data_IF_604250793621
#
_entry.id   IF_604250793621
#
_cell.length_a   1.000
_cell.length_b   1.000
_cell.length_c   1.000
_cell.angle_alpha   90.00
_cell.angle_beta   90.00
_cell.angle_gamma   90.00
#
_symmetry.space_group_name_H-M   'P 1'
#
loop_
_entity.id
_entity.type
_entity.pdbx_description
1 polymer ?
#
# COMPACT_ATOMS: atom_id res chain seq x y z
N UNK A 1 -0.79 84.37 -0.72
CA UNK A 1 -0.99 85.31 0.55
C UNK A 1 -1.51 85.21 1.22
N UNK A 2 -1.43 85.46 2.83
CA UNK A 2 -2.23 85.81 4.07
C UNK A 2 -3.89 85.33 3.88
N UNK A 3 -4.21 84.75 4.75
CA UNK A 3 -4.42 83.71 6.04
C UNK A 3 -5.67 82.72 6.97
N UNK A 4 -5.46 82.29 7.21
CA UNK A 4 -4.95 81.58 8.76
C UNK A 4 -5.22 81.50 10.15
N UNK A 5 -5.35 80.07 10.50
CA UNK A 5 -5.79 79.90 11.77
C UNK A 5 -7.38 79.38 11.97
N UNK A 6 -7.98 78.32 12.81
CA UNK A 6 -7.30 77.23 13.61
C UNK A 6 -8.23 76.19 13.78
N UNK A 7 -7.78 75.05 14.16
CA UNK A 7 -8.23 73.36 15.01
C UNK A 7 -9.71 73.78 15.73
N UNK A 8 -10.04 73.00 15.49
CA UNK A 8 -9.62 71.55 16.45
C UNK A 8 -10.59 69.89 15.53
N UNK A 9 -9.87 69.10 15.46
CA UNK A 9 -9.98 67.30 15.66
C UNK A 9 -11.40 67.13 16.18
N UNK A 10 -12.46 65.81 15.35
CA UNK A 10 -11.70 64.62 14.44
C UNK A 10 -12.60 64.06 13.95
N UNK A 11 -12.22 63.48 12.99
CA UNK A 11 -13.00 62.06 12.30
C UNK A 11 -13.95 61.72 12.35
N UNK A 12 -15.04 62.14 11.09
CA UNK A 12 -15.45 61.68 9.90
C UNK A 12 -14.93 60.13 9.24
N UNK A 13 -15.38 58.98 8.21
CA UNK A 13 -17.05 58.86 8.39
C UNK A 13 -17.13 57.37 8.30
N UNK A 14 -18.64 56.40 8.79
CA UNK A 14 -19.18 56.37 7.14
C UNK A 14 -19.47 54.84 6.50
N UNK A 15 -20.10 54.39 5.91
CA UNK A 15 -21.88 54.13 6.80
C UNK A 15 -22.24 52.47 6.32
N UNK A 16 -23.58 52.76 6.88
CA UNK A 16 -23.67 51.33 5.97
C UNK A 16 -25.49 50.49 6.53
N UNK A 17 -26.51 51.56 6.25
CA UNK A 17 -27.75 50.27 6.90
C UNK A 17 -28.29 49.89 5.59
N UNK A 18 -28.83 48.86 5.44
CA UNK A 18 -30.32 47.62 5.00
C UNK A 18 -29.88 47.49 3.75
N UNK A 19 -30.65 46.25 3.11
CA UNK A 19 -31.66 45.92 2.44
C UNK A 19 -32.37 44.84 2.68
N UNK A 20 -33.53 44.14 2.10
CA UNK A 20 -33.89 42.99 2.15
C UNK A 20 -33.50 42.80 0.67
N UNK A 21 -33.40 41.10 0.22
CA UNK A 21 -34.92 40.53 -0.32
C UNK A 21 -33.86 38.58 -0.78
N UNK A 22 -35.09 38.19 -0.76
CA UNK A 22 -35.40 37.03 -1.90
C UNK A 22 -33.96 35.76 -1.99
N UNK A 23 -34.14 34.98 -1.36
CA UNK A 23 -33.90 33.43 -1.88
C UNK A 23 -34.30 33.07 -2.62
N UNK A 24 -34.07 32.77 -3.93
CA UNK A 24 -35.06 32.40 -5.20
C UNK A 24 -34.62 30.66 -5.36
N UNK A 25 -35.99 30.14 -5.31
CA UNK A 25 -36.01 28.27 -5.14
C UNK A 25 -35.21 28.48 -6.50
N UNK A 26 -33.90 27.86 -6.45
CA UNK A 26 -33.37 27.08 -7.80
C UNK A 26 -33.93 25.27 -7.27
N UNK A 27 -34.54 24.87 -8.47
CA UNK A 27 -35.18 23.07 -7.96
C UNK A 27 -33.61 21.84 -7.81
N UNK A 28 -33.64 20.90 -6.96
CA UNK A 28 -32.80 20.19 -6.89
C UNK A 28 -32.58 19.11 -8.08
N UNK A 29 -31.66 19.12 -8.69
CA UNK A 29 -31.46 18.53 -9.64
C UNK A 29 -31.36 16.85 -8.98
N UNK A 30 -32.35 16.07 -9.43
CA UNK A 30 -32.43 14.38 -9.01
C UNK A 30 -30.91 13.69 -10.09
N UNK A 31 -30.71 13.34 -8.68
CA UNK A 31 -29.23 12.51 -8.21
C UNK A 31 -29.78 10.88 -8.41
N UNK A 32 -30.29 10.23 -9.06
CA UNK A 32 -30.56 8.11 -9.28
C UNK A 32 -30.22 7.28 -8.23
N UNK A 33 -28.93 7.53 -7.46
CA UNK A 33 -29.16 7.04 -6.47
C UNK A 33 -28.73 7.37 -4.55
N UNK A 34 -29.47 8.38 -4.53
CA UNK A 34 -29.96 8.57 -2.97
C UNK A 34 -31.31 7.50 -2.51
N UNK A 35 -30.40 6.00 -2.52
CA UNK A 35 -31.46 5.24 -1.81
C UNK A 35 -32.14 5.39 -0.50
N UNK A 36 -33.38 5.72 -0.49
CA UNK A 36 -33.87 6.01 0.99
C UNK A 36 -32.91 5.58 2.27
N UNK A 37 -32.89 6.63 2.73
CA UNK A 37 -31.92 5.94 4.15
C UNK A 37 -32.81 4.33 5.12
N UNK A 38 -31.99 3.53 4.98
CA UNK A 38 -31.92 2.62 5.77
C UNK A 38 -32.31 2.42 7.21
N UNK A 39 -32.99 3.89 7.64
CA UNK A 39 -32.84 3.89 9.33
C UNK A 39 -33.78 2.61 9.98
N UNK A 40 -33.47 1.54 10.68
CA UNK A 40 -34.14 0.62 11.20
C UNK A 40 -33.82 -0.86 10.51
N UNK A 41 -33.07 -1.53 10.66
CA UNK A 41 -32.91 -3.02 10.02
C UNK A 41 -31.64 -3.61 10.95
N UNK A 42 -31.64 -2.88 12.51
CA UNK A 42 -30.74 -3.84 12.86
C UNK A 42 -31.97 -4.08 14.13
N UNK A 43 -31.31 -5.47 14.92
CA UNK A 43 -32.47 -5.64 16.19
C UNK A 43 -31.60 -4.96 17.32
N UNK A 44 -32.38 -4.72 18.28
CA UNK A 44 -31.73 -4.08 19.66
C UNK A 44 -30.10 -4.94 20.20
N UNK A 45 -30.56 -6.44 20.42
CA UNK A 45 -29.34 -7.05 20.63
C UNK A 45 -27.98 -6.84 19.62
N UNK A 46 -28.26 -6.98 18.66
CA UNK A 46 -27.11 -6.53 17.66
C UNK A 46 -26.17 -5.37 18.02
N UNK A 47 -27.26 -3.94 18.23
CA UNK A 47 -26.39 -3.12 18.95
C UNK A 47 -25.55 -3.33 20.00
N UNK A 48 -26.20 -3.60 20.99
CA UNK A 48 -25.74 -3.69 22.47
C UNK A 48 -24.56 -4.79 22.14
N UNK A 49 -24.43 -5.85 21.61
CA UNK A 49 -23.20 -6.63 21.04
C UNK A 49 -22.21 -6.13 20.91
N UNK A 50 -22.42 -4.99 19.42
CA UNK A 50 -21.23 -4.36 19.04
C UNK A 50 -20.64 -3.23 20.23
N UNK A 51 -21.77 -2.32 20.34
CA UNK A 51 -21.16 -1.59 21.59
C UNK A 51 -20.29 -2.02 22.40
N UNK A 52 -20.38 -3.30 23.28
CA UNK A 52 -19.71 -3.64 24.69
C UNK A 52 -18.08 -4.47 23.92
N UNK A 53 -18.45 -4.36 22.66
CA UNK A 53 -17.10 -4.87 22.00
C UNK A 53 -16.37 -3.49 22.00
N UNK A 54 -16.86 -2.61 21.54
CA UNK A 54 -16.03 -1.18 21.53
C UNK A 54 -15.11 -0.74 22.57
N UNK A 55 -15.27 -0.90 23.53
CA UNK A 55 -14.95 -0.31 24.71
C UNK A 55 -13.44 -0.62 25.29
N UNK A 56 -13.11 -2.09 24.53
CA UNK A 56 -11.54 -2.12 25.77
C UNK A 56 -10.47 -2.90 24.26
N UNK A 57 -10.44 -2.63 22.87
CA UNK A 57 -9.60 -3.10 22.10
C UNK A 57 -9.57 -2.00 20.83
N UNK A 58 -8.81 -1.52 19.99
CA UNK A 58 -8.67 -1.14 19.00
C UNK A 58 -9.22 -2.27 17.82
N UNK A 59 -10.13 -1.87 17.43
CA UNK A 59 -10.83 -2.79 16.32
C UNK A 59 -11.33 -2.59 15.23
N UNK A 60 -11.41 -3.19 13.84
CA UNK A 60 -11.66 -2.53 12.50
C UNK A 60 -13.12 -2.26 12.75
N UNK A 61 -14.00 -2.79 13.56
CA UNK A 61 -15.56 -2.28 14.41
C UNK A 61 -15.59 -1.04 14.79
N UNK A 62 -14.36 0.01 15.01
CA UNK A 62 -14.46 1.16 15.42
C UNK A 62 -14.60 2.27 14.36
N UNK A 63 -14.56 1.66 13.24
CA UNK A 63 -14.96 2.04 11.56
C UNK A 63 -16.50 1.73 11.31
N UNK A 64 -17.12 2.40 11.44
CA UNK A 64 -18.51 2.38 11.17
C UNK A 64 -18.72 1.59 9.63
N UNK A 65 -17.87 2.00 8.69
CA UNK A 65 -17.99 1.45 7.49
C UNK A 65 -17.59 0.03 7.41
N UNK A 66 -16.92 -0.47 8.47
CA UNK A 66 -16.26 -1.84 8.53
C UNK A 66 -17.56 -2.90 9.25
N UNK A 67 -18.81 -1.70 9.59
CA UNK A 67 -19.99 -3.13 10.30
C UNK A 67 -20.53 -3.83 9.23
N UNK A 68 -20.74 -2.97 7.95
CA UNK A 68 -21.80 -3.35 6.71
C UNK A 68 -21.24 -4.10 5.71
N UNK A 69 -20.66 -5.65 5.15
CA UNK A 69 -19.79 -5.49 4.12
C UNK A 69 -21.11 -6.34 3.34
N UNK A 70 -20.96 -6.62 1.47
CA UNK A 70 -21.57 -6.85 1.19
C UNK A 70 -21.49 -8.65 0.59
N UNK A 71 -22.64 -9.66 0.57
CA UNK A 71 -21.69 -11.30 0.11
C UNK A 71 -20.79 -11.27 -0.63
N UNK A 72 -20.61 -10.48 -1.38
CA UNK A 72 -19.25 -10.89 -2.45
C UNK A 72 -17.99 -10.81 -2.06
N UNK A 73 -17.81 -9.46 -0.67
CA UNK A 73 -17.00 -9.44 -0.12
C UNK A 73 -16.63 -10.70 1.09
N UNK A 74 -17.89 -10.90 1.66
CA UNK A 74 -17.81 -11.81 2.58
C UNK A 74 -17.59 -13.33 2.37
N UNK A 75 -17.84 -13.58 0.96
CA UNK A 75 -17.49 -14.84 0.08
C UNK A 75 -15.95 -14.99 -0.07
N UNK A 76 -15.36 -13.44 -0.08
CA UNK A 76 -13.71 -13.40 -0.73
C UNK A 76 -13.39 -13.48 0.93
N UNK A 77 -13.69 -12.95 1.98
CA UNK A 77 -12.92 -13.08 3.29
C UNK A 77 -13.11 -14.24 3.37
N UNK A 78 -13.94 -15.32 2.99
CA UNK A 78 -14.26 -16.85 3.97
C UNK A 78 -13.53 -17.67 3.14
N UNK A 79 -13.23 -17.29 1.86
CA UNK A 79 -12.00 -17.85 0.71
C UNK A 79 -10.90 -17.89 1.61
N UNK A 80 -10.46 -17.20 1.75
CA UNK A 80 -8.93 -16.90 2.20
C UNK A 80 -9.11 -17.08 4.12
N UNK A 81 -9.68 -17.04 4.62
CA UNK A 81 -9.83 -16.92 6.25
C UNK A 81 -9.02 -18.52 7.20
N UNK A 82 -9.31 -19.49 6.09
CA UNK A 82 -8.40 -20.11 6.87
C UNK A 82 -7.08 -20.29 6.43
N UNK A 83 -6.22 -19.74 5.78
CA UNK A 83 -4.87 -19.46 5.17
C UNK A 83 -4.40 -17.95 5.99
N UNK A 84 -5.55 -17.04 6.96
CA UNK A 84 -5.08 -16.12 7.45
C UNK A 84 -5.40 -16.77 8.95
N UNK A 85 -3.91 -16.22 9.75
CA UNK A 85 -3.32 -16.39 11.09
C UNK A 85 -3.51 -15.03 11.83
N UNK A 86 -3.26 -15.25 13.55
CA UNK A 86 -3.04 -14.20 14.34
C UNK A 86 -1.88 -14.53 14.25
N UNK A 87 -0.86 -13.43 15.18
CA UNK A 87 0.77 -13.66 15.49
C UNK A 87 0.82 -12.64 16.81
N UNK A 88 1.64 -13.50 17.25
CA UNK A 88 1.88 -12.85 18.54
C UNK A 88 3.50 -12.92 18.95
N UNK A 89 4.30 -11.83 19.09
CA UNK A 89 5.54 -11.92 19.18
C UNK A 89 5.68 -11.73 21.49
N UNK A 90 6.30 -12.33 22.17
CA UNK A 90 6.95 -12.11 23.41
C UNK A 90 8.48 -11.98 23.39
N UNK A 91 9.00 -11.08 24.57
CA UNK A 91 10.32 -10.70 24.85
C UNK A 91 10.54 -11.03 26.06
N UNK A 92 11.24 -11.36 26.56
CA UNK A 92 10.81 -11.56 28.53
C UNK A 92 10.45 -12.05 28.66
N UNK A 93 9.31 -13.16 27.88
CA UNK A 93 7.95 -13.80 27.98
C UNK A 93 7.02 -12.70 28.32
N UNK A 94 7.00 -11.78 28.24
CA UNK A 94 6.04 -10.35 27.85
C UNK A 94 5.83 -10.50 26.57
N UNK A 95 4.23 -10.45 26.57
CA UNK A 95 3.52 -10.06 25.45
C UNK A 95 4.39 -8.81 25.06
N UNK A 96 5.47 -8.71 23.63
CA UNK A 96 5.88 -7.60 23.21
C UNK A 96 4.34 -6.45 22.13
N UNK A 97 4.05 -7.89 20.92
CA UNK A 97 3.43 -7.20 19.84
C UNK A 97 2.62 -8.15 18.97
N UNK A 98 1.74 -8.02 18.44
CA UNK A 98 0.92 -8.59 17.36
C UNK A 98 0.63 -8.35 16.41
N UNK A 99 -0.23 -9.61 15.71
CA UNK A 99 -0.45 -8.83 14.22
C UNK A 99 -1.01 -9.76 13.60
N UNK A 100 -1.10 -9.57 12.14
CA UNK A 100 -1.94 -10.89 11.31
C UNK A 100 -0.88 -11.17 9.98
N UNK A 101 -1.03 -12.52 9.62
CA UNK A 101 -0.17 -13.34 8.69
C UNK A 101 -1.05 -13.95 7.80
N UNK A 102 -0.12 -14.48 6.43
CA UNK A 102 -0.82 -15.09 5.77
C UNK A 102 0.27 -16.45 5.54
N UNK A 103 -0.52 -17.51 5.39
CA UNK A 103 0.42 -19.09 4.91
C UNK A 103 0.57 -18.78 3.59
N UNK A 104 1.54 -18.86 2.88
CA UNK A 104 1.65 -18.99 1.68
C UNK A 104 2.11 -19.97 0.89
N UNK A 105 3.11 -20.89 1.76
CA UNK A 105 3.51 -22.13 1.75
C UNK A 105 3.28 -22.84 2.47
N UNK A 106 3.06 -24.14 2.23
CA UNK A 106 3.41 -25.27 3.18
C UNK A 106 3.79 -26.70 2.99
N UNK A 107 4.25 -27.36 3.64
CA UNK A 107 5.32 -28.79 3.07
C UNK A 107 4.59 -29.60 4.37
N UNK A 108 5.61 -30.94 4.17
CA UNK A 108 5.64 -31.95 5.20
C UNK A 108 6.33 -31.11 6.62
N UNK A 109 7.11 -30.17 6.33
CA UNK A 109 7.83 -30.34 7.76
C UNK A 109 8.03 -28.73 8.14
N UNK A 110 7.26 -28.05 7.38
CA UNK A 110 6.98 -26.51 7.43
C UNK A 110 6.12 -25.88 6.80
N UNK A 111 5.13 -24.61 7.42
CA UNK A 111 3.97 -24.10 6.78
C UNK A 111 4.99 -22.52 7.01
N UNK A 112 4.79 -21.98 5.99
CA UNK A 112 5.37 -20.35 5.75
C UNK A 112 4.08 -19.54 5.94
N UNK A 113 4.57 -18.29 6.41
CA UNK A 113 3.60 -17.58 7.63
C UNK A 113 4.58 -16.16 6.35
N UNK A 114 3.64 -15.42 5.39
CA UNK A 114 4.17 -13.96 5.35
C UNK A 114 3.51 -12.40 6.23
N UNK A 115 4.08 -11.85 6.56
CA UNK A 115 3.74 -10.97 7.15
C UNK A 115 4.33 -9.48 7.80
N UNK A 116 4.33 -8.75 8.79
CA UNK A 116 5.21 -7.27 8.89
C UNK A 116 6.44 -7.79 9.85
N UNK A 117 7.53 -6.91 9.33
CA UNK A 117 8.36 -7.37 10.31
C UNK A 117 8.51 -6.10 11.79
N UNK A 118 7.14 -5.30 11.49
CA UNK A 118 6.63 -4.89 12.64
C UNK A 118 6.34 -5.85 14.25
N UNK A 119 6.01 -7.17 13.85
CA UNK A 119 5.48 -7.82 15.06
C UNK A 119 6.78 -8.10 16.00
N UNK A 120 7.87 -7.79 15.99
CA UNK A 120 9.40 -7.89 16.31
C UNK A 120 9.88 -6.79 16.50
N UNK A 121 9.89 -5.81 15.45
CA UNK A 121 10.63 -4.57 15.09
C UNK A 121 10.76 -3.39 16.59
N UNK A 122 11.90 -3.49 17.43
CA UNK A 122 11.83 -2.46 18.57
C UNK A 122 12.25 -0.89 18.20
N UNK A 123 11.86 -0.43 19.02
CA UNK A 123 11.35 1.39 18.96
C UNK A 123 12.70 2.12 18.69
N UNK A 124 13.84 1.25 19.58
CA UNK A 124 14.95 2.23 19.97
C UNK A 124 16.04 1.26 18.51
N UNK A 125 15.76 0.23 18.10
CA UNK A 125 17.42 -0.53 17.55
C UNK A 125 16.85 -0.04 15.69
N UNK A 126 16.75 0.77 15.32
CA UNK A 126 17.00 1.95 14.46
C UNK A 126 18.07 1.84 13.47
N UNK A 127 19.58 1.24 14.70
CA UNK A 127 20.66 1.07 14.30
C UNK A 127 20.89 -0.40 14.43
N UNK A 128 20.26 -1.14 14.89
CA UNK A 128 20.68 -2.55 15.41
C UNK A 128 19.91 -3.33 14.49
N UNK A 129 20.20 -4.41 13.62
CA UNK A 129 19.49 -5.21 12.74
C UNK A 129 19.18 -6.28 13.36
N UNK A 130 19.59 -6.90 14.69
CA UNK A 130 19.63 -8.25 15.26
C UNK A 130 18.10 -8.13 16.06
N UNK A 131 17.69 -9.70 16.03
CA UNK A 131 16.44 -10.07 16.47
C UNK A 131 16.83 -10.15 18.12
N UNK A 132 15.69 -9.48 18.55
CA UNK A 132 16.03 -9.72 20.64
C UNK A 132 16.43 -11.42 20.91
N UNK A 133 17.29 -11.47 21.85
CA UNK A 133 17.88 -12.52 21.80
C UNK A 133 16.27 -13.85 22.26
N UNK A 134 15.63 -13.26 23.35
CA UNK A 134 14.29 -14.10 23.99
C UNK A 134 13.30 -13.53 23.09
N UNK A 135 13.04 -13.86 21.96
CA UNK A 135 12.39 -13.21 21.14
C UNK A 135 11.21 -14.72 20.56
N UNK A 136 10.07 -14.81 20.91
CA UNK A 136 9.12 -15.74 20.81
C UNK A 136 8.15 -15.50 20.23
N UNK A 137 7.90 -16.42 19.12
CA UNK A 137 6.58 -15.95 18.36
C UNK A 137 5.61 -17.18 18.40
N UNK A 138 4.25 -16.44 18.45
CA UNK A 138 3.40 -17.58 18.07
C UNK A 138 2.29 -17.74 17.51
N UNK A 139 2.15 -18.25 16.41
CA UNK A 139 1.05 -18.72 15.41
C UNK A 139 -0.17 -19.00 15.52
N UNK A 140 -0.83 -18.87 15.52
CA UNK A 140 -2.25 -18.96 16.20
C UNK A 140 -3.09 -19.37 15.06
N UNK A 141 -3.62 -20.74 14.93
CA UNK A 141 -4.47 -21.28 13.83
C UNK A 141 -5.68 -21.46 14.45
N UNK A 142 -6.42 -20.09 14.22
CA UNK A 142 -7.67 -20.19 15.00
C UNK A 142 -9.31 -21.34 14.29
N UNK A 143 -8.94 -21.22 12.90
CA UNK A 143 -9.94 -22.16 13.01
C UNK A 143 -9.86 -23.46 13.06
N UNK A 144 -9.51 -23.82 13.87
CA UNK A 144 -9.06 -25.51 14.72
C UNK A 144 -8.35 -24.87 16.06
N UNK A 145 -8.28 -23.54 16.84
CA UNK A 145 -8.11 -23.32 17.67
C UNK A 145 -6.41 -23.53 18.36
N UNK A 146 -5.53 -23.88 17.23
CA UNK A 146 -4.57 -24.32 17.47
C UNK A 146 -3.49 -23.52 17.40
N UNK A 147 -2.61 -23.99 18.78
CA UNK A 147 -1.32 -22.74 18.43
C UNK A 147 0.12 -23.31 18.24
N UNK A 148 1.01 -22.54 16.98
CA UNK A 148 2.57 -23.27 17.56
C UNK A 148 3.22 -22.25 17.84
N UNK A 149 4.62 -22.39 17.78
CA UNK A 149 5.89 -21.72 17.77
C UNK A 149 6.02 -21.73 16.43
N UNK A 150 6.15 -20.19 16.00
CA UNK A 150 6.55 -19.82 14.83
C UNK A 150 8.73 -19.39 15.45
N UNK A 151 9.52 -19.66 14.14
CA UNK A 151 10.65 -19.28 14.00
C UNK A 151 10.93 -18.51 12.79
N UNK A 152 11.79 -16.76 13.29
CA UNK A 152 11.86 -15.86 12.22
C UNK A 152 13.00 -16.56 11.05
N UNK A 153 12.29 -17.07 9.59
CA UNK A 153 13.13 -17.45 8.75
C UNK A 153 14.30 -16.22 8.21
N UNK A 154 12.94 -15.38 8.04
CA UNK A 154 13.46 -13.92 7.04
C UNK A 154 12.95 -12.51 7.53
N UNK A 155 13.80 -11.66 7.92
CA UNK A 155 12.89 -10.36 7.87
C UNK A 155 13.72 -9.25 6.94
N UNK A 156 12.84 -7.81 6.32
CA UNK A 156 13.29 -7.14 5.86
C UNK A 156 13.05 -5.54 6.69
N UNK A 157 13.55 -4.90 7.06
CA UNK A 157 12.91 -3.51 7.63
C UNK A 157 12.78 -2.40 7.24
N UNK A 158 12.84 -2.65 5.81
CA UNK A 158 13.06 -1.70 4.73
C UNK A 158 11.54 -1.90 3.81
N UNK A 159 11.19 -3.23 3.78
CA UNK A 159 9.78 -3.31 3.11
C UNK A 159 8.77 -3.66 4.28
N UNK A 160 10.12 -3.59 5.38
CA UNK A 160 9.06 -4.17 6.46
C UNK A 160 8.00 -5.53 6.52
N UNK A 161 8.26 -6.80 5.60
CA UNK A 161 8.45 -7.75 5.15
C UNK A 161 9.30 -9.16 6.63
N UNK A 162 8.28 -9.76 6.94
CA UNK A 162 8.77 -11.00 8.15
C UNK A 162 8.54 -12.20 7.07
N UNK A 163 8.77 -13.36 7.25
CA UNK A 163 8.79 -14.76 6.91
C UNK A 163 8.75 -15.94 8.28
N UNK A 164 7.80 -16.06 9.28
CA UNK A 164 7.99 -16.94 10.12
C UNK A 164 7.74 -17.96 9.81
N UNK A 165 8.19 -19.40 9.96
CA UNK A 165 8.17 -20.78 9.41
C UNK A 165 7.15 -21.46 10.89
N UNK A 166 6.90 -22.63 10.70
CA UNK A 166 6.01 -23.51 11.94
C UNK A 166 5.76 -24.54 11.23
N UNK A 167 5.91 -25.64 12.57
CA UNK A 167 5.14 -26.93 11.97
C UNK A 167 4.08 -27.29 12.32
N UNK A 168 3.12 -27.75 11.63
CA UNK A 168 1.79 -27.69 12.11
C UNK A 168 1.76 -29.01 12.34
N UNK A 169 0.56 -29.45 12.91
CA UNK A 169 0.50 -31.30 13.52
C UNK A 169 -0.40 -31.87 12.43
N UNK A 170 -1.29 -30.82 11.74
CA UNK A 170 -2.36 -31.05 10.79
C UNK A 170 -2.46 -30.27 9.77
N UNK A 171 -2.50 -30.87 8.40
CA UNK A 171 -2.46 -30.14 7.24
C UNK A 171 -3.43 -28.58 7.20
N UNK A 172 -2.52 -27.34 6.91
CA UNK A 172 -2.80 -26.04 6.92
C UNK A 172 -3.49 -25.64 5.31
N UNK A 173 -4.05 -24.66 5.53
CA UNK A 173 -5.03 -23.88 4.04
C UNK A 173 -3.75 -22.64 3.73
N UNK A 174 -3.52 -22.53 2.72
CA UNK A 174 -2.60 -22.23 1.91
C UNK A 174 -3.55 -21.27 1.22
N UNK A 175 -3.02 -19.49 1.01
CA UNK A 175 -3.29 -18.67 0.46
C UNK A 175 -3.37 -18.96 -0.97
N UNK A 176 -4.65 -18.64 -1.57
CA UNK A 176 -4.12 -18.39 -3.46
C UNK A 176 -3.72 -17.17 -2.78
N UNK A 177 -2.41 -16.76 -4.36
CA UNK A 177 -1.82 -15.66 -4.58
C UNK A 177 -2.08 -15.07 -6.01
N UNK A 178 -2.27 -13.78 -6.22
CA UNK A 178 -2.79 -13.24 -7.39
C UNK A 178 -1.54 -12.10 -7.93
N UNK A 179 -0.99 -12.10 -8.69
CA UNK A 179 0.56 -11.57 -8.99
C UNK A 179 -0.42 -10.20 -9.67
N UNK A 180 -0.03 -8.96 -9.46
CA UNK A 180 -0.55 -7.53 -9.75
C UNK A 180 0.15 -7.57 -11.42
N UNK A 181 -0.94 -7.21 -12.44
CA UNK A 181 -0.50 -6.87 -13.67
C UNK A 181 -1.54 -5.21 -13.49
N UNK A 182 -0.27 -4.16 -12.94
CA UNK A 182 -1.03 -2.11 -12.94
C UNK A 182 -0.55 -1.82 -14.43
N UNK A 183 -0.62 -2.74 -15.37
CA UNK A 183 -0.09 -1.69 -17.03
C UNK A 183 -1.26 -1.27 -17.57
N UNK A 184 -1.87 -0.30 -17.06
CA UNK A 184 -2.71 0.78 -17.52
C UNK A 184 -2.09 1.62 -18.11
N UNK A 185 -2.60 2.09 -19.27
CA UNK A 185 -1.65 2.88 -20.45
C UNK A 185 -2.35 3.97 -20.47
N UNK A 186 -2.16 5.43 -21.15
CA UNK A 186 -3.08 6.48 -21.60
C UNK A 186 -2.72 6.99 -22.74
N UNK A 187 -3.80 6.45 -23.94
CA UNK A 187 -3.55 6.62 -25.47
C UNK A 187 -5.08 7.19 -25.59
N UNK A 188 -4.35 7.83 -26.64
CA UNK A 188 -5.32 8.90 -27.31
C UNK A 188 -5.92 8.10 -28.49
N UNK A 189 -5.31 7.13 -29.01
CA UNK A 189 -6.20 6.08 -29.95
C UNK A 189 -5.97 4.44 -29.37
N UNK A 190 -7.10 4.40 -28.09
CA UNK A 190 -6.97 2.85 -27.83
C UNK A 190 -7.06 1.61 -29.20
N UNK A 191 -6.29 0.52 -29.20
CA UNK A 191 -6.17 -0.45 -29.62
C UNK A 191 -7.42 -1.33 -29.78
N UNK A 192 -8.42 -1.34 -30.92
CA UNK A 192 -9.67 -1.43 -30.58
C UNK A 192 -10.04 -2.94 -29.72
N UNK A 193 -9.56 -3.03 -28.74
CA UNK A 193 -10.10 -3.89 -27.86
C UNK A 193 -9.35 -5.31 -27.87
N UNK A 194 -8.08 -5.06 -27.79
CA UNK A 194 -6.78 -6.10 -27.79
C UNK A 194 -7.30 -7.37 -26.74
N UNK A 195 -7.64 -8.01 -26.93
CA UNK A 195 -7.77 -9.47 -26.70
C UNK A 195 -6.14 -9.77 -25.65
N UNK A 196 -6.35 -9.32 -24.36
CA UNK A 196 -4.70 -9.72 -23.57
C UNK A 196 -4.55 -11.21 -23.62
N UNK A 197 -3.14 -11.63 -23.53
CA UNK A 197 -3.80 -12.82 -23.67
C UNK A 197 -4.24 -13.57 -22.32
N UNK A 198 -4.10 -14.53 -22.00
CA UNK A 198 -5.18 -15.26 -20.83
C UNK A 198 -3.72 -15.07 -19.79
N UNK A 199 -3.65 -13.92 -19.15
CA UNK A 199 -2.28 -13.20 -18.01
C UNK A 199 -3.27 -14.25 -16.75
N UNK A 200 -2.00 -15.01 -16.09
CA UNK A 200 -2.28 -15.04 -14.53
C UNK A 200 -2.38 -14.13 -14.14
N UNK A 201 -1.86 -12.73 -14.21
CA UNK A 201 -2.27 -12.08 -13.02
C UNK A 201 -3.61 -11.37 -12.85
N UNK A 202 -4.15 -10.69 -11.92
CA UNK A 202 -4.83 -9.49 -11.65
C UNK A 202 -4.92 -8.39 -11.58
N UNK A 203 -5.65 -8.06 -12.96
CA UNK A 203 -5.32 -6.32 -13.28
C UNK A 203 -5.97 -5.68 -12.27
N UNK A 204 -4.83 -4.56 -11.63
CA UNK A 204 -5.53 -3.88 -10.69
C UNK A 204 -5.13 -2.33 -10.96
N UNK A 205 -6.48 -1.97 -11.48
CA UNK A 205 -6.45 -0.80 -11.70
C UNK A 205 -7.25 0.72 -10.19
N UNK A 206 -6.96 1.87 -10.29
CA UNK A 206 -7.36 2.92 -9.37
C UNK A 206 -9.40 2.82 -9.56
N UNK A 207 -9.75 2.45 -8.54
CA UNK A 207 -11.24 2.68 -7.65
C UNK A 207 -11.48 0.87 -7.81
N UNK A 208 -10.87 0.07 -7.84
CA UNK A 208 -11.04 -1.09 -7.72
C UNK A 208 -11.41 -1.69 -6.43
N UNK A 209 -12.13 -2.14 -6.55
CA UNK A 209 -12.50 -3.05 -4.56
C UNK A 209 -11.37 -3.82 -4.32
N UNK A 210 -11.19 -3.97 -3.06
CA UNK A 210 -9.92 -4.57 -2.42
C UNK A 210 -10.14 -5.06 -0.72
N UNK A 211 -10.12 -5.87 -0.17
CA UNK A 211 -9.92 -5.68 0.97
C UNK A 211 -9.40 -6.19 1.83
N UNK A 212 -8.85 -5.30 3.15
CA UNK A 212 -7.79 -5.77 3.79
C UNK A 212 -8.72 -7.12 5.16
N UNK A 213 -7.61 -7.93 4.86
CA UNK A 213 -8.34 -9.20 5.75
C UNK A 213 -7.84 -9.51 7.14
N UNK A 214 -7.71 -9.76 8.54
CA UNK A 214 -6.83 -9.90 9.45
C UNK A 214 -7.53 -10.53 10.45
N UNK A 215 -6.92 -11.30 11.49
CA UNK A 215 -7.63 -11.57 12.99
C UNK A 215 -7.35 -11.38 14.03
N UNK A 216 -8.03 -10.95 15.38
CA UNK A 216 -7.69 -10.58 16.71
C UNK A 216 -6.75 -11.42 17.16
N UNK A 217 -6.04 -11.13 17.86
CA UNK A 217 -4.75 -11.74 19.15
C UNK A 217 -5.54 -12.30 20.40
N UNK A 218 -7.24 -12.00 20.56
CA UNK A 218 -7.52 -12.22 21.58
C UNK A 218 -8.35 -12.99 21.24
N UNK A 219 -9.22 -14.02 22.46
CA UNK A 219 -9.51 -15.29 21.96
C UNK A 219 -11.34 -14.78 21.72
N UNK A 220 -11.95 -14.93 20.82
CA UNK A 220 -12.23 -15.81 20.28
C UNK A 220 -11.12 -16.33 18.79
N UNK A 221 -10.36 -15.06 18.12
CA UNK A 221 -9.13 -14.90 17.04
C UNK A 221 -9.89 -14.14 15.90
N UNK A 222 -10.88 -13.86 15.74
CA UNK A 222 -12.02 -13.96 14.91
C UNK A 222 -11.69 -13.22 13.40
N UNK A 223 -12.10 -13.38 12.51
CA UNK A 223 -11.75 -13.14 11.00
C UNK A 223 -12.22 -11.35 11.36
N UNK A 224 -11.20 -10.79 11.04
CA UNK A 224 -11.28 -8.80 10.52
C UNK A 224 -11.38 -9.04 8.97
N UNK A 225 -12.19 -8.03 8.65
CA UNK A 225 -12.35 -7.25 7.54
C UNK A 225 -12.15 -6.05 7.15
N UNK A 226 -11.81 -5.39 6.05
CA UNK A 226 -12.22 -3.86 5.76
C UNK A 226 -12.06 -3.80 4.18
N UNK A 227 -13.63 -3.21 3.76
CA UNK A 227 -13.25 -3.08 2.28
C UNK A 227 -13.03 -1.64 2.19
N UNK A 228 -12.44 -1.11 0.53
CA UNK A 228 -12.05 0.13 0.39
C UNK A 228 -11.50 -0.40 -1.62
N UNK A 229 -11.18 0.37 -1.92
CA UNK A 229 -10.83 0.48 -3.33
C UNK A 229 -9.22 0.88 -3.20
N UNK A 230 -8.74 0.45 -4.44
CA UNK A 230 -7.06 0.58 -4.40
C UNK A 230 -7.14 2.07 -5.15
N UNK A 231 -6.36 3.32 -4.44
CA UNK A 231 -5.78 4.50 -4.77
C UNK A 231 -4.75 4.93 -5.92
N UNK A 232 -4.31 5.94 -6.38
CA UNK A 232 -3.07 6.18 -6.97
C UNK A 232 -2.05 7.05 -6.11
N UNK A 233 -3.21 7.76 -4.68
CA UNK A 233 -2.38 8.24 -3.74
C UNK A 233 -0.88 7.60 -2.73
N UNK A 234 -0.31 8.67 -2.63
CA UNK A 234 1.47 7.88 -1.99
C UNK A 234 0.88 7.61 -0.79
N UNK A 235 1.52 6.66 -0.62
CA UNK A 235 1.88 6.14 1.30
C UNK A 235 2.46 7.17 1.54
N UNK A 236 2.05 7.94 3.05
CA UNK A 236 2.87 8.52 4.36
C UNK A 236 4.17 8.09 4.74
N UNK A 237 3.91 6.78 4.44
CA UNK A 237 5.32 5.45 4.65
C UNK A 237 6.24 6.41 3.72
N UNK A 238 7.50 5.87 3.97
CA UNK A 238 8.78 6.21 3.63
C UNK A 238 9.15 5.27 2.44
N UNK A 239 8.54 4.08 2.28
CA UNK A 239 8.68 3.33 1.35
C UNK A 239 7.66 3.45 0.29
N UNK A 240 8.42 3.69 -0.81
CA UNK A 240 7.42 4.65 -1.80
C UNK A 240 7.03 3.23 -3.45
N UNK A 241 7.27 1.85 -2.56
CA UNK A 241 6.72 0.67 -3.61
C UNK A 241 5.12 0.26 -2.90
N UNK A 242 4.44 0.86 -1.93
CA UNK A 242 3.40 0.73 -1.40
C UNK A 242 2.35 1.46 -2.15
N UNK A 243 1.69 0.74 -2.43
CA UNK A 243 0.15 0.96 -2.96
C UNK A 243 -1.00 1.29 -1.75
N UNK A 244 -1.44 2.52 -1.96
CA UNK A 244 -2.12 3.17 -0.96
C UNK A 244 -3.93 2.37 -1.55
N UNK A 245 -4.52 1.93 -0.07
CA UNK A 245 -6.17 1.90 -0.07
C UNK A 245 -6.80 2.92 0.53
N UNK A 246 -8.29 3.13 0.52
CA UNK A 246 -9.42 3.92 1.46
C UNK A 246 -9.61 2.64 2.64
N UNK A 247 -9.20 1.36 2.29
CA UNK A 247 -9.52 0.59 3.83
C UNK A 247 -9.26 1.14 5.13
N UNK A 248 -10.42 1.43 6.33
CA UNK A 248 -10.23 2.09 7.50
C UNK A 248 -9.76 0.44 8.20
N UNK A 249 -8.33 0.32 8.55
CA UNK A 249 -8.21 -0.57 9.56
C UNK A 249 -7.96 -0.21 10.98
N UNK A 250 -6.85 -0.23 11.88
CA UNK A 250 -6.33 -0.50 12.89
C UNK A 250 -5.56 -1.72 12.62
N UNK A 251 -4.06 -0.90 13.97
CA UNK A 251 -2.70 -1.47 13.81
C UNK A 251 -3.01 -3.15 14.28
N UNK A 252 -4.26 -3.72 14.94
CA UNK A 252 -4.93 -5.17 15.33
C UNK A 252 -4.25 -6.35 13.64
N UNK A 253 -4.31 -5.37 12.59
CA UNK A 253 -4.27 -6.50 11.46
C UNK A 253 -3.36 -6.23 10.62
N UNK A 254 -2.15 -5.87 11.40
CA UNK A 254 -0.50 -5.24 10.15
C UNK A 254 -0.20 -6.71 9.58
N UNK A 255 0.19 -6.32 8.49
CA UNK A 255 0.91 -7.58 8.10
C UNK A 255 -0.19 -8.92 7.37
N UNK A 256 -1.80 -8.67 7.79
CA UNK A 256 -2.31 -9.40 7.10
C UNK A 256 -2.82 -9.33 5.35
N UNK A 257 -3.33 -10.00 5.10
CA UNK A 257 -3.17 -10.16 3.14
C UNK A 257 -4.01 -9.28 2.81
N UNK A 258 -4.04 -8.04 2.24
CA UNK A 258 -4.71 -7.68 1.13
C UNK A 258 -5.27 -8.68 0.28
N UNK A 259 -6.80 -8.84 0.04
CA UNK A 259 -7.33 -9.33 -1.19
C UNK A 259 -7.77 -8.79 -2.34
N UNK A 260 -8.26 -9.34 -3.09
CA UNK A 260 -9.23 -9.42 -4.34
C UNK A 260 -10.41 -9.83 -4.05
N UNK A 261 -11.72 -9.04 -4.75
CA UNK A 261 -12.60 -9.70 -3.84
C UNK A 261 -13.15 -11.36 -5.26
N UNK A 262 -12.15 -11.84 -5.48
CA UNK A 262 -12.19 -13.52 -5.48
C UNK A 262 -11.51 -14.23 -4.58
N UNK A 263 -11.40 -13.99 -3.73
CA UNK A 263 -10.34 -14.09 -2.42
C UNK A 263 -9.06 -14.50 -2.78
N UNK A 264 -8.00 -13.64 -3.44
CA UNK A 264 -6.69 -14.06 -3.79
C UNK A 264 -5.93 -12.85 -3.13
N UNK A 265 -4.68 -12.96 -2.94
CA UNK A 265 -4.09 -11.89 -2.12
C UNK A 265 -3.33 -11.47 -3.25
N UNK A 266 -2.92 -10.28 -3.13
CA UNK A 266 -2.47 -9.38 -4.01
C UNK A 266 -1.16 -8.56 -3.22
N UNK A 267 -1.17 -8.47 -1.91
CA UNK A 267 -0.25 -8.23 -1.07
C UNK A 267 -0.50 -8.12 0.18
N UNK A 268 0.41 -7.06 0.98
CA UNK A 268 0.76 -7.27 2.07
C UNK A 268 0.46 -6.03 3.13
N UNK A 269 -0.62 -5.87 3.83
CA UNK A 269 -0.91 -3.95 4.10
C UNK A 269 -0.41 -4.02 5.94
N UNK A 270 -0.35 -2.55 5.90
CA UNK A 270 0.19 -2.08 6.88
C UNK A 270 -0.79 -0.58 7.27
N UNK A 271 -1.11 -0.48 8.92
CA UNK A 271 -1.94 0.30 9.13
C UNK A 271 -0.90 1.89 9.13
N UNK A 272 -1.48 2.62 7.95
CA UNK A 272 -1.06 4.26 7.94
C UNK A 272 -2.03 5.02 8.63
N UNK A 273 -2.03 6.30 9.50
CA UNK A 273 -2.63 7.43 9.91
C UNK A 273 -3.91 7.52 8.54
N UNK A 274 -4.80 7.05 8.81
CA UNK A 274 -6.16 7.86 8.29
C UNK A 274 -6.27 6.78 6.37
N UNK A 275 -5.31 6.38 6.29
CA UNK A 275 -5.08 5.04 5.01
C UNK A 275 -4.64 3.87 5.47
N UNK A 276 -4.94 2.78 4.38
CA UNK A 276 -4.45 1.44 4.25
C UNK A 276 -3.23 1.45 3.32
N UNK A 277 -2.05 0.93 3.29
CA UNK A 277 -0.90 0.90 2.64
C UNK A 277 -0.58 -0.39 2.58
N UNK A 278 -0.21 -1.34 1.29
CA UNK A 278 0.48 -2.46 1.30
C UNK A 278 1.30 -3.08 0.19
N UNK A 279 1.90 -4.16 1.06
CA UNK A 279 3.16 -4.19 -0.53
C UNK A 279 2.73 -5.16 -1.41
N UNK A 280 2.61 -4.72 -2.36
CA UNK A 280 2.29 -5.60 -4.01
C UNK A 280 3.20 -7.37 -4.05
N UNK A 281 2.29 -8.33 -3.52
CA UNK A 281 2.80 -9.48 -3.49
C UNK A 281 3.86 -9.48 -4.58
N UNK A 282 3.84 -9.53 -5.94
CA UNK A 282 4.97 -9.46 -6.28
C UNK A 282 6.00 -8.98 -6.43
N UNK A 283 6.13 -8.14 -5.53
CA UNK A 283 7.18 -7.52 -4.43
C UNK A 283 7.67 -8.25 -3.43
N UNK A 284 6.54 -8.74 -2.83
CA UNK A 284 7.14 -9.52 -1.12
C UNK A 284 7.21 -11.04 -1.83
N UNK A 285 6.76 -11.81 -2.59
CA UNK A 285 7.40 -13.00 -3.44
C UNK A 285 8.72 -12.76 -3.95
N UNK A 286 8.81 -11.86 -4.74
CA UNK A 286 10.50 -11.36 -5.42
C UNK A 286 11.56 -11.41 -4.64
N UNK A 287 11.27 -10.67 -2.94
CA UNK A 287 11.80 -10.86 -1.86
C UNK A 287 12.13 -11.76 -1.03
N UNK A 288 11.11 -12.97 -1.08
CA UNK A 288 11.11 -13.87 -0.38
C UNK A 288 11.57 -15.06 -0.83
N UNK A 289 11.51 -15.08 -2.73
CA UNK A 289 12.16 -16.22 -3.33
C UNK A 289 13.46 -16.10 -3.64
N UNK A 290 14.19 -14.69 -3.37
CA UNK A 290 15.52 -14.19 -3.56
C UNK A 290 16.27 -14.80 -2.27
N UNK A 291 15.48 -14.72 -1.07
CA UNK A 291 16.13 -15.12 0.15
C UNK A 291 16.46 -16.32 0.22
N UNK A 292 15.69 -17.35 -0.42
CA UNK A 292 15.51 -18.73 -0.63
C UNK A 292 16.57 -19.14 -0.86
N UNK A 293 16.86 -18.17 -2.51
CA UNK A 293 18.15 -19.26 -3.19
C UNK A 293 19.43 -18.67 -2.51
N UNK A 294 19.76 -17.51 -1.81
CA UNK A 294 20.72 -16.80 -1.66
C UNK A 294 21.12 -16.59 -0.24
N UNK A 295 19.96 -16.92 0.47
CA UNK A 295 20.71 -16.63 2.08
C UNK A 295 20.16 -15.12 2.35
N UNK A 296 20.46 -14.31 1.66
CA UNK A 296 20.25 -12.82 1.72
C UNK A 296 19.16 -12.17 0.76
N UNK A 297 18.47 -11.25 1.54
CA UNK A 297 17.93 -10.21 0.13
C UNK A 297 18.98 -9.15 -0.64
N UNK A 298 17.88 -8.76 -1.26
CA UNK A 298 19.15 -8.26 -2.16
C UNK A 298 18.55 -7.06 -2.70
N UNK A 299 18.21 -5.76 -2.92
CA UNK A 299 17.27 -4.37 -3.11
C UNK A 299 17.55 -3.63 -3.97
N UNK A 300 17.39 -3.35 -5.27
CA UNK A 300 17.42 -2.66 -6.36
C UNK A 300 17.21 -1.03 -5.53
N UNK A 301 18.76 -0.19 -5.67
CA UNK A 301 18.48 1.19 -5.27
C UNK A 301 18.44 1.96 -6.18
N UNK A 302 17.28 2.59 -6.81
CA UNK A 302 16.73 3.18 -8.07
C UNK A 302 17.81 4.63 -7.87
N UNK A 303 18.12 4.75 -7.15
CA UNK A 303 18.37 6.83 -6.95
C UNK A 303 17.47 7.78 -7.26
N UNK A 304 16.78 7.44 -7.59
CA UNK A 304 15.29 8.44 -7.84
C UNK A 304 13.55 8.06 -7.42
N UNK A 305 13.13 8.62 -7.10
CA UNK A 305 11.82 8.48 -6.56
C UNK A 305 10.74 8.49 -8.02
N UNK A 306 9.69 7.41 -8.17
CA UNK A 306 8.53 7.00 -9.61
C UNK A 306 7.69 6.57 -9.47
N UNK A 307 6.74 6.78 -10.02
CA UNK A 307 5.12 5.95 -10.33
C UNK A 307 4.57 5.34 -11.76
N UNK A 308 4.06 4.88 -11.86
CA UNK A 308 3.33 4.31 -12.89
C UNK A 308 2.85 5.82 -14.11
N UNK A 309 3.12 5.98 -15.07
CA UNK A 309 2.72 7.27 -16.43
C UNK A 309 1.86 7.52 -16.21
N UNK A 310 0.62 6.18 -15.45
CA UNK A 310 -0.89 6.98 -15.78
C UNK A 310 -1.40 7.47 -14.42
N UNK A 311 -0.40 7.55 -13.40
CA UNK A 311 -0.64 8.01 -12.06
C UNK A 311 -0.19 9.60 -12.09
N UNK A 312 0.31 10.34 -13.10
CA UNK A 312 1.24 11.66 -12.96
C UNK A 312 -0.20 12.59 -13.46
N UNK A 313 0.20 14.15 -12.78
CA UNK A 313 -0.66 14.69 -13.47
C UNK A 313 -0.89 15.03 -15.04
N UNK A 314 -1.70 15.65 -15.41
CA UNK A 314 -2.85 15.56 -16.21
C UNK A 314 -1.91 16.46 -17.75
N UNK A 315 -1.02 17.22 -17.07
CA UNK A 315 -0.50 17.88 -18.04
C UNK A 315 0.76 17.56 -18.61
N UNK A 316 1.42 16.96 -17.41
CA UNK A 316 2.66 16.06 -18.03
C UNK A 316 2.55 14.89 -19.01
N UNK A 317 1.29 14.09 -18.81
CA UNK A 317 0.77 13.15 -19.19
C UNK A 317 0.45 14.02 -21.17
N UNK A 318 0.32 14.92 -21.18
CA UNK A 318 -0.74 15.78 -22.01
C UNK A 318 1.19 15.98 -23.00
N UNK A 319 1.93 16.55 -22.12
CA UNK A 319 3.44 16.84 -23.17
C UNK A 319 4.19 15.30 -23.21
N UNK A 320 4.11 14.43 -22.96
CA UNK A 320 4.75 13.18 -22.85
C UNK A 320 4.13 12.49 -24.42
N UNK A 321 2.20 12.81 -24.18
CA UNK A 321 1.86 12.16 -25.40
C UNK A 321 1.80 12.82 -26.12
N UNK A 322 1.97 13.86 -26.73
CA UNK A 322 1.98 15.15 -27.53
C UNK A 322 3.39 14.94 -28.86
N UNK A 323 4.20 14.35 -27.82
CA UNK A 323 5.81 14.28 -28.41
C UNK A 323 6.21 12.85 -28.72
N UNK A 324 5.87 11.55 -27.81
CA UNK A 324 5.87 10.66 -27.94
C UNK A 324 4.55 9.84 -27.99
N UNK A 325 3.47 9.88 -29.55
CA UNK A 325 2.85 9.39 -29.12
C UNK A 325 2.64 7.60 -29.03
N UNK A 326 3.72 7.13 -29.04
CA UNK A 326 3.59 5.48 -29.17
C UNK A 326 4.12 5.12 -27.78
N UNK A 327 4.35 6.19 -26.93
CA UNK A 327 4.92 5.68 -25.76
C UNK A 327 3.60 6.30 -24.31
N UNK A 328 2.65 5.10 -24.61
CA UNK A 328 1.41 5.03 -23.80
C UNK A 328 1.31 4.37 -22.70
N UNK A 329 2.64 3.82 -21.85
CA UNK A 329 2.90 3.11 -21.03
C UNK A 329 4.12 3.61 -20.71
N UNK A 330 4.88 3.58 -19.20
CA UNK A 330 6.07 3.27 -18.53
C UNK A 330 6.02 3.83 -16.93
N UNK A 331 7.07 4.30 -17.22
CA UNK A 331 7.33 4.72 -15.37
C UNK A 331 7.78 6.24 -15.58
N UNK A 332 7.12 7.46 -15.11
CA UNK A 332 7.48 8.25 -15.07
C UNK A 332 8.71 8.83 -13.60
N UNK A 333 9.63 9.85 -13.67
CA UNK A 333 10.54 9.71 -12.64
C UNK A 333 9.89 11.14 -12.06
N UNK A 334 9.80 10.64 -10.82
CA UNK A 334 9.23 12.39 -10.01
C UNK A 334 10.73 13.46 -9.18
N UNK A 335 11.53 12.40 -8.85
CA UNK A 335 12.43 13.42 -8.43
C UNK A 335 13.97 12.24 -8.18
N UNK A 336 15.32 12.68 -8.68
CA UNK A 336 16.44 12.38 -9.18
C UNK A 336 17.16 12.45 -7.83
N UNK A 337 17.69 11.56 -7.03
CA UNK A 337 18.67 11.79 -6.20
C UNK A 337 19.98 12.77 -6.26
N UNK A 338 20.50 13.28 -6.00
CA UNK A 338 21.52 14.16 -6.36
C UNK A 338 22.60 13.08 -6.00
N UNK A 339 23.78 12.71 -6.99
CA UNK A 339 24.66 12.04 -6.43
C UNK A 339 24.40 10.80 -7.19
N UNK A 340 23.15 10.18 -6.98
CA UNK A 340 22.85 8.43 -7.38
C UNK A 340 23.24 8.66 -8.59
N UNK A 341 23.66 7.16 -9.10
CA UNK A 341 23.62 5.86 -10.30
C UNK A 341 22.77 6.93 -11.18
N UNK A 342 21.52 7.26 -11.03
CA UNK A 342 20.68 8.03 -11.73
C UNK A 342 20.83 9.09 -12.22
N UNK A 343 21.01 9.88 -11.41
CA UNK A 343 21.51 11.37 -11.71
C UNK A 343 23.02 11.70 -12.10
N UNK A 344 24.06 10.90 -12.00
CA UNK A 344 25.02 10.43 -12.83
C UNK A 344 25.01 10.10 -14.11
N UNK A 345 24.04 9.01 -14.60
CA UNK A 345 23.43 9.00 -16.16
C UNK A 345 22.77 9.82 -16.76
N UNK A 346 22.35 10.87 -15.75
CA UNK A 346 21.84 12.24 -16.92
C UNK A 346 20.30 12.48 -16.71
N UNK A 347 19.75 11.14 -16.28
CA UNK A 347 18.03 10.72 -15.47
C UNK A 347 17.87 12.31 -15.02
N UNK A 348 17.01 12.88 -15.47
CA UNK A 348 15.60 13.78 -14.53
C UNK A 348 14.41 13.72 -14.59
N UNK A 349 14.13 14.91 -13.66
CA UNK A 349 12.57 14.77 -13.30
C UNK A 349 11.52 14.91 -14.47
N UNK A 350 10.51 14.02 -14.64
CA UNK A 350 9.27 14.03 -15.84
C UNK A 350 10.32 13.29 -16.70
N UNK A 351 11.39 12.67 -16.87
CA UNK A 351 11.45 11.79 -17.81
C UNK A 351 10.44 10.51 -17.56
N UNK A 352 9.89 9.90 -18.51
CA UNK A 352 9.66 8.82 -18.82
C UNK A 352 9.97 7.54 -19.34
N UNK A 353 10.42 5.93 -18.71
CA UNK A 353 10.91 4.75 -18.61
C UNK A 353 10.62 4.38 -19.53
N UNK A 354 10.73 4.11 -20.54
CA UNK A 354 9.39 3.01 -21.25
C UNK A 354 10.69 1.61 -21.73
N UNK A 355 11.93 1.81 -21.94
CA UNK A 355 12.46 0.72 -22.36
C UNK A 355 13.42 0.31 -21.42
N UNK A 356 13.60 -0.70 -20.14
CA UNK A 356 14.88 -0.90 -20.01
C UNK A 356 15.59 -2.52 -20.46
N UNK A 357 17.00 -2.49 -20.44
CA UNK A 357 17.39 -3.84 -20.50
C UNK A 357 16.89 -4.20 -22.34
N UNK A 358 16.60 -2.95 -22.98
CA UNK A 358 15.74 -3.73 -24.11
C UNK A 358 14.28 -4.41 -24.01
N UNK A 359 13.85 -4.07 -23.05
CA UNK A 359 12.29 -4.59 -22.55
C UNK A 359 11.37 -4.10 -22.22
N UNK A 360 10.45 -3.91 -23.25
CA UNK A 360 9.55 -2.75 -23.22
C UNK A 360 8.82 -2.81 -21.04
N UNK A 361 8.84 -1.46 -20.45
CA UNK A 361 8.33 -1.13 -19.19
C UNK A 361 6.85 -0.68 -19.10
N UNK A 362 5.67 -1.65 -18.93
CA UNK A 362 4.47 -1.20 -18.85
C UNK A 362 4.14 -0.67 -17.78
N UNK A 363 4.27 -0.84 -16.94
CA UNK A 363 4.18 -0.36 -15.42
C UNK A 363 5.66 -0.28 -14.47
N UNK A 364 5.30 0.03 -13.11
CA UNK A 364 6.22 0.29 -12.18
C UNK A 364 6.92 -0.98 -11.68
N UNK A 365 5.31 -1.79 -11.35
CA UNK A 365 6.21 -3.53 -10.77
C UNK A 365 7.31 -4.11 -11.89
N UNK A 366 6.60 -4.09 -13.29
CA UNK A 366 7.15 -4.79 -14.07
C UNK A 366 9.15 -3.65 -14.52
N UNK A 367 8.93 -2.81 -14.14
CA UNK A 367 10.18 -2.11 -14.20
C UNK A 367 11.31 -2.17 -12.86
N UNK A 368 10.44 -2.58 -11.86
CA UNK A 368 10.88 -2.84 -10.15
C UNK A 368 11.81 -4.26 -10.29
N UNK A 369 10.79 -5.23 -11.03
CA UNK A 369 11.26 -7.04 -11.45
C UNK A 369 12.45 -6.95 -12.86
N UNK A 370 12.14 -6.02 -13.03
CA UNK A 370 13.59 -5.69 -14.02
C UNK A 370 14.81 -5.29 -13.36
N UNK A 371 14.64 -4.76 -12.65
CA UNK A 371 15.76 -3.17 -11.98
C UNK A 371 16.42 -4.91 -10.53
N UNK A 372 15.64 -5.37 -10.51
CA UNK A 372 16.05 -6.18 -9.18
C UNK A 372 16.60 -7.56 -9.47
N UNK A 373 16.69 -8.04 -11.56
CA UNK A 373 17.59 -8.96 -11.63
C UNK A 373 18.96 -8.56 -12.56
N UNK A 374 19.03 -7.06 -12.20
CA UNK A 374 20.09 -6.22 -12.48
C UNK A 374 20.76 -5.69 -11.57
N UNK A 375 20.77 -5.94 -10.29
CA UNK A 375 21.46 -5.07 -9.32
C UNK A 375 23.18 -5.76 -9.81
N UNK A 376 24.21 -4.55 -9.08
CA UNK A 376 25.01 -4.57 -9.69
C UNK A 376 25.58 -4.36 -10.96
N UNK A 377 24.64 -4.26 -11.77
CA UNK A 377 25.25 -4.24 -13.27
C UNK A 377 24.79 -2.86 -14.16
N UNK A 378 25.12 -2.77 -15.22
CA UNK A 378 25.40 -1.79 -15.95
C UNK A 378 23.55 -1.96 -16.59
N UNK A 379 22.55 -0.94 -16.73
CA UNK A 379 21.26 -1.26 -16.99
C UNK A 379 21.15 -0.22 -17.99
N UNK A 380 20.94 -0.47 -19.31
CA UNK A 380 20.21 0.51 -20.10
C UNK A 380 18.93 0.62 -20.54
N UNK A 381 18.11 2.32 -20.34
CA UNK A 381 17.34 3.03 -20.11
C UNK A 381 17.11 3.34 -21.34
N UNK A 382 16.02 3.37 -21.77
CA UNK A 382 15.17 4.83 -22.94
C UNK A 382 14.17 5.58 -22.55
N UNK A 383 14.42 6.71 -22.32
CA UNK A 383 13.16 7.66 -21.49
C UNK A 383 12.67 8.49 -22.53
N UNK A 384 11.30 8.89 -22.56
CA UNK A 384 10.65 10.08 -22.99
C UNK A 384 11.06 11.36 -22.42
N UNK A 385 11.50 12.04 -23.17
CA UNK A 385 11.94 13.52 -21.84
C UNK A 385 11.62 14.71 -22.93
N UNK A 386 10.94 15.42 -22.47
CA UNK A 386 10.11 16.37 -22.29
C UNK A 386 10.85 17.44 -23.68
N UNK A 387 11.91 17.88 -23.48
CA UNK A 387 12.95 18.95 -23.97
C UNK A 387 13.73 18.08 -25.30
N UNK A 388 13.55 16.57 -25.38
CA UNK A 388 14.52 16.09 -26.33
C UNK A 388 13.94 15.97 -27.43
N UNK A 389 13.88 15.79 -29.09
CA UNK A 389 12.89 15.57 -29.90
C UNK A 389 12.90 14.32 -30.14
N UNK A 390 14.15 13.21 -30.06
CA UNK A 390 14.19 11.73 -30.07
C UNK A 390 14.17 11.57 -28.40
N UNK A 391 13.76 9.89 -27.99
CA UNK A 391 14.13 9.37 -26.80
C UNK A 391 15.30 9.72 -26.61
N UNK A 392 15.68 9.81 -25.26
CA UNK A 392 17.19 9.44 -24.59
C UNK A 392 17.25 8.52 -24.52
N UNK A 393 18.50 7.88 -24.53
CA UNK A 393 19.08 7.01 -24.18
C UNK A 393 20.83 6.92 -22.74
N UNK A 394 20.32 5.81 -21.95
CA UNK A 394 20.81 6.12 -20.94
C UNK A 394 21.35 5.42 -20.14
N UNK A 395 22.93 5.14 -19.79
CA UNK A 395 23.62 3.54 -19.31
C UNK A 395 23.59 4.55 -18.12
N UNK A 396 22.74 3.18 -16.71
CA UNK A 396 22.87 3.40 -15.06
C UNK A 396 23.23 2.20 -14.47
N UNK A 397 24.48 2.56 -13.54
CA UNK A 397 24.16 1.19 -12.47
C UNK A 397 23.34 0.84 -11.83
N UNK A 398 22.97 -0.22 -11.72
CA UNK A 398 21.64 -0.37 -10.58
C UNK A 398 22.97 -0.92 -9.42
N UNK A 399 22.70 0.08 -8.54
CA UNK A 399 23.20 -0.38 -7.09
C UNK A 399 22.19 -1.41 -5.88
N UNK A 400 22.83 -1.92 -5.25
CA UNK A 400 22.51 -2.26 -3.95
C UNK A 400 22.01 -1.10 -2.86
N UNK A 401 20.98 -1.24 -2.42
CA UNK A 401 20.43 -0.21 -1.20
C UNK A 401 21.16 -0.64 -0.23
N UNK A 402 21.70 0.59 0.39
CA UNK A 402 22.88 0.07 1.28
C UNK A 402 21.87 0.00 2.97
N UNK A 403 22.24 -0.58 3.96
CA UNK A 403 21.58 -0.99 4.84
C UNK A 403 21.16 -0.59 6.09
N UNK A 404 21.75 0.79 5.75
CA UNK A 404 21.72 2.10 6.64
C UNK A 404 20.69 3.11 6.35
N UNK A 405 19.68 2.70 5.42
CA UNK A 405 18.64 3.67 5.56
C UNK A 405 17.50 2.49 5.11
N UNK A 406 16.72 2.77 6.62
CA UNK A 406 15.50 2.02 6.61
C UNK A 406 13.97 3.24 6.53
N UNK A 407 13.05 2.86 5.88
CA UNK A 407 12.19 3.35 5.89
C UNK A 407 11.51 3.49 7.20
N UNK A 408 10.68 4.91 7.45
CA UNK A 408 10.03 4.52 8.64
C UNK A 408 8.42 3.38 8.63
N UNK A 409 8.07 3.31 9.96
CA UNK A 409 6.85 2.65 9.24
C UNK A 409 5.62 2.82 10.42
N UNK A 410 4.42 2.18 11.03
CA UNK A 410 3.54 2.56 12.08
C UNK A 410 3.65 1.53 13.40
N UNK A 411 3.38 1.80 14.29
CA UNK A 411 3.87 1.37 15.02
C UNK A 411 4.81 2.13 16.65
N UNK A 412 6.11 2.51 15.86
CA UNK A 412 6.64 3.86 16.28
C UNK A 412 6.06 4.96 16.96
N UNK A 413 6.77 5.25 18.04
CA UNK A 413 6.01 6.74 18.51
C UNK A 413 6.82 7.97 17.83
N UNK A 414 6.27 7.88 16.26
CA UNK A 414 6.58 8.85 15.60
C UNK A 414 5.93 10.32 16.63
N UNK A 415 7.44 11.22 17.36
CA UNK A 415 6.53 12.21 17.53
C UNK A 415 6.26 13.32 16.20
N UNK A 416 5.27 14.21 16.25
CA UNK A 416 4.65 15.41 15.61
C UNK A 416 5.89 16.13 14.85
#
# INVERSE_FOLDING_TARGET
>A
MVRGKRKAMSSVPNPGMSLHSTETCCPKMYIPWEREKASNLLSPPDRHYCMNLALEHPKFRQHQENWYMDDEAKIALLKVSNSVVSLVSYIDGKKFMHGSGTIIESDNMMSIVLTSANIFRHAQDVLENDLPDDLKITVIYSSRGESYTGDVLAYDYHYNLAVIGFQPENPVSIAKIALIDDSLGVSLNPPSSVLRPHSKSYNLAPGDGVIAVGRYFYASFDLMGACGFYCLARSELDCKELFQTTCSITGCGDGGPMINYNGEVIGVYFHCRGFTSFMPVNISLKWWNYYKQHGKYCRPSLGFEAMNMYAADVDIIERVIMKFPSVCKGVIVERVIPGSPAHLAGLIENDVIFLCDGKPVQSFLEFFEIMWNRVGELVALVVARQDSVEPVHLDMISVEATQEQFNSWPGHGLKP
#
